data_IF_159537434321
#
_entry.id   IF_159537434321
#
_cell.length_a   1.000
_cell.length_b   1.000
_cell.length_c   1.000
_cell.angle_alpha   90.00
_cell.angle_beta   90.00
_cell.angle_gamma   90.00
#
_symmetry.space_group_name_H-M   'P 1'
#
loop_
_entity.id
_entity.type
_entity.pdbx_description
1 polymer ?
#
# COMPACT_ATOMS: atom_id res chain seq x y z
N UNK A 1 -28.56 -8.03 2.51
CA UNK A 1 -28.35 -7.19 1.36
C UNK A 1 -28.38 -7.24 0.15
N UNK A 2 -28.96 -7.17 -0.93
CA UNK A 2 -28.35 -7.90 -2.37
C UNK A 2 -27.44 -6.72 -2.94
N UNK A 3 -26.96 -7.23 -4.23
CA UNK A 3 -25.82 -6.38 -4.93
C UNK A 3 -25.66 -5.10 -5.15
N UNK A 4 -27.25 -4.55 -5.88
CA UNK A 4 -27.39 -3.28 -6.07
C UNK A 4 -28.18 -2.32 -4.24
N UNK A 5 -28.55 -3.29 -3.46
CA UNK A 5 -28.21 -2.21 -2.20
C UNK A 5 -27.04 -2.33 -1.31
N UNK A 6 -25.87 -3.01 -1.74
CA UNK A 6 -24.54 -2.98 -1.22
C UNK A 6 -23.94 -2.12 -1.87
N UNK A 7 -24.58 -1.93 -3.41
CA UNK A 7 -23.15 -0.91 -4.14
C UNK A 7 -24.37 0.58 -3.65
N UNK A 8 -25.30 0.81 -3.79
CA UNK A 8 -25.73 2.45 -3.20
C UNK A 8 -25.90 2.62 -1.84
N UNK A 9 -25.35 1.38 -1.20
CA UNK A 9 -24.85 1.76 0.25
C UNK A 9 -23.78 2.51 0.23
N UNK A 10 -22.59 2.00 -0.17
CA UNK A 10 -21.70 1.98 -0.63
C UNK A 10 -21.30 3.31 -1.55
N UNK A 11 -21.96 4.02 -2.19
CA UNK A 11 -22.22 4.98 -3.02
C UNK A 11 -22.20 6.11 -1.18
N UNK A 12 -23.13 5.88 -0.55
CA UNK A 12 -23.53 6.53 0.46
C UNK A 12 -22.61 6.41 1.70
N UNK A 13 -21.82 5.73 1.74
CA UNK A 13 -20.62 5.36 2.60
C UNK A 13 -19.63 6.46 2.44
N UNK A 14 -18.86 6.74 0.97
CA UNK A 14 -17.89 7.50 0.15
C UNK A 14 -18.44 8.74 0.08
N UNK A 15 -19.56 9.15 -0.05
CA UNK A 15 -19.83 10.48 0.11
C UNK A 15 -19.72 11.11 1.77
N UNK A 16 -20.14 10.67 2.71
CA UNK A 16 -20.44 10.60 3.85
C UNK A 16 -19.08 10.65 4.55
N UNK A 17 -18.27 9.58 4.64
CA UNK A 17 -16.48 9.27 4.86
C UNK A 17 -15.75 9.79 4.00
N UNK A 18 -15.48 10.90 3.00
CA UNK A 18 -14.89 11.12 2.28
C UNK A 18 -13.68 12.23 2.67
N UNK A 19 -14.10 12.72 3.86
CA UNK A 19 -12.83 13.42 4.31
C UNK A 19 -12.06 12.50 5.36
N UNK A 20 -12.50 11.67 5.72
CA UNK A 20 -12.08 10.79 6.99
C UNK A 20 -10.87 10.08 5.89
N UNK A 21 -11.70 9.65 4.37
CA UNK A 21 -10.48 8.81 3.69
C UNK A 21 -9.52 9.84 2.97
N UNK A 22 -9.60 11.47 2.75
CA UNK A 22 -8.76 12.32 2.75
C UNK A 22 -7.32 12.00 3.82
N UNK A 23 -8.22 12.31 4.75
CA UNK A 23 -7.79 12.64 6.23
C UNK A 23 -6.68 11.60 6.30
N UNK A 24 -7.06 10.13 5.93
CA UNK A 24 -5.97 8.85 6.57
C UNK A 24 -5.05 8.96 4.89
N UNK A 25 -5.25 9.08 4.15
CA UNK A 25 -4.08 9.20 2.75
C UNK A 25 -2.92 10.26 3.01
N UNK A 26 -3.66 11.22 3.33
CA UNK A 26 -2.48 12.94 4.16
C UNK A 26 -1.77 12.16 5.28
N UNK A 27 -2.05 11.35 6.35
CA UNK A 27 -1.21 10.79 7.09
C UNK A 27 -0.78 9.94 6.47
N UNK A 28 -0.61 9.01 5.67
CA UNK A 28 0.02 8.48 5.07
C UNK A 28 1.03 9.04 3.74
N UNK A 29 0.46 10.01 3.40
CA UNK A 29 1.39 10.90 2.21
C UNK A 29 2.62 11.68 3.17
N UNK A 30 2.18 12.58 4.43
CA UNK A 30 3.68 12.98 5.06
C UNK A 30 4.16 12.68 5.23
N UNK A 31 4.15 11.36 5.49
CA UNK A 31 5.55 10.09 5.67
C UNK A 31 6.84 9.94 4.53
N UNK A 32 7.51 10.63 4.90
CA UNK A 32 8.67 10.26 3.55
C UNK A 32 9.45 8.74 3.72
N UNK A 33 8.62 8.02 2.97
CA UNK A 33 8.41 6.64 3.27
C UNK A 33 9.67 6.11 1.88
N UNK A 34 10.29 6.83 1.66
CA UNK A 34 11.61 6.40 0.78
C UNK A 34 12.55 5.29 1.48
N UNK A 35 12.96 4.63 0.44
CA UNK A 35 14.22 3.78 1.39
C UNK A 35 15.64 3.95 2.00
N UNK A 36 16.31 3.35 2.80
CA UNK A 36 17.33 4.78 3.45
C UNK A 36 17.66 3.17 3.95
N UNK A 37 18.66 2.19 3.59
CA UNK A 37 19.18 1.15 3.63
C UNK A 37 20.63 0.98 4.64
N UNK A 38 21.17 2.50 4.66
CA UNK A 38 22.12 3.27 5.53
C UNK A 38 21.83 3.54 7.08
N UNK A 39 20.30 3.67 7.09
CA UNK A 39 19.54 4.19 8.18
C UNK A 39 18.84 2.47 8.94
N UNK A 40 18.99 1.46 7.82
CA UNK A 40 18.11 -0.11 8.53
C UNK A 40 18.68 -0.44 9.84
N UNK A 41 17.71 -0.93 10.57
CA UNK A 41 17.64 -1.15 11.92
C UNK A 41 16.60 -2.55 11.80
N UNK A 42 17.02 -3.06 13.51
CA UNK A 42 15.93 -4.10 13.47
C UNK A 42 14.42 -3.31 14.03
N UNK A 43 13.37 -3.71 13.45
CA UNK A 43 12.16 -3.21 12.95
C UNK A 43 12.16 -1.85 12.21
N UNK A 44 13.25 -1.86 11.28
CA UNK A 44 13.19 -0.74 10.84
C UNK A 44 13.93 -1.19 8.96
N UNK A 45 14.36 -1.96 8.31
CA UNK A 45 15.14 -2.87 7.42
C UNK A 45 15.18 -1.81 6.62
N UNK A 46 14.39 -1.45 6.21
CA UNK A 46 14.19 -0.49 4.90
C UNK A 46 14.62 0.80 5.15
N UNK A 47 14.84 1.33 6.35
CA UNK A 47 14.83 2.71 7.25
C UNK A 47 13.88 2.84 7.64
N UNK A 48 13.94 3.89 8.09
CA UNK A 48 12.99 4.53 9.01
C UNK A 48 11.71 5.46 8.47
N UNK A 49 11.70 5.74 7.46
CA UNK A 49 10.38 6.13 6.93
C UNK A 49 9.77 5.05 6.36
N UNK A 50 9.77 4.14 5.71
CA UNK A 50 9.16 2.86 5.00
C UNK A 50 8.78 2.35 6.50
N UNK A 51 9.54 2.32 7.52
CA UNK A 51 8.72 1.58 8.93
C UNK A 51 7.68 2.06 9.80
N UNK A 52 8.12 3.97 9.64
CA UNK A 52 6.99 4.88 9.99
C UNK A 52 5.72 4.70 9.00
N UNK A 53 5.72 4.30 8.26
CA UNK A 53 4.67 4.11 7.32
C UNK A 53 3.93 3.47 7.30
N UNK A 54 4.40 2.34 7.64
CA UNK A 54 4.04 0.81 7.72
C UNK A 54 3.17 0.75 9.02
N UNK A 55 3.87 1.20 10.69
CA UNK A 55 3.19 1.55 11.45
C UNK A 55 1.52 2.74 11.72
N UNK A 56 1.99 3.67 10.99
CA UNK A 56 0.75 4.73 10.84
C UNK A 56 -0.54 4.08 9.99
N UNK A 57 -0.17 2.78 8.73
CA UNK A 57 -1.26 2.16 8.29
C UNK A 57 -1.74 1.45 9.30
N UNK A 58 -0.64 0.10 10.00
CA UNK A 58 -1.92 -0.30 10.55
C UNK A 58 -2.40 0.50 11.89
N UNK A 59 -2.09 1.63 12.03
CA UNK A 59 -2.61 2.26 13.26
C UNK A 59 -4.42 2.38 12.68
N UNK A 60 -4.36 3.00 11.28
CA UNK A 60 -5.45 3.34 10.70
C UNK A 60 -6.30 1.76 10.61
N UNK A 61 -5.71 1.16 9.74
CA UNK A 61 -6.67 -0.15 10.45
C UNK A 61 -7.07 -0.44 11.69
N UNK A 62 -6.09 -0.88 12.81
CA UNK A 62 -6.42 -0.98 14.32
C UNK A 62 -7.64 -0.11 14.87
N UNK A 63 -7.65 1.58 14.42
CA UNK A 63 -8.84 2.43 13.95
C UNK A 63 -10.04 1.77 13.86
N UNK A 64 -9.94 0.98 12.59
CA UNK A 64 -11.82 0.69 12.11
C UNK A 64 -11.57 -0.62 12.55
N UNK A 65 -10.61 -1.15 13.64
CA UNK A 65 -11.72 -2.45 14.11
C UNK A 65 -11.09 -3.65 13.80
N UNK A 66 -9.96 -3.86 12.87
CA UNK A 66 -9.36 -4.88 12.86
C UNK A 66 -7.90 -5.33 13.30
N UNK A 67 -7.49 -6.81 13.65
CA UNK A 67 -6.64 -7.40 14.37
C UNK A 67 -5.03 -6.92 13.56
N UNK A 68 -4.20 -6.12 13.76
CA UNK A 68 -2.91 -5.53 13.19
C UNK A 68 -1.55 -6.64 13.82
N UNK A 69 -0.61 -6.73 12.80
CA UNK A 69 0.34 -7.64 13.15
C UNK A 69 1.03 -6.57 12.09
N UNK A 70 2.26 -6.23 12.77
CA UNK A 70 3.85 -5.64 12.56
C UNK A 70 4.70 -6.71 12.71
N UNK A 71 5.46 -7.11 11.63
CA UNK A 71 6.40 -8.33 11.11
C UNK A 71 7.64 -7.67 11.05
N UNK A 72 8.13 -7.07 12.15
CA UNK A 72 9.59 -6.62 12.33
C UNK A 72 9.81 -5.30 11.46
N UNK A 73 8.86 -4.80 11.04
CA UNK A 73 8.98 -3.80 9.89
C UNK A 73 9.33 -4.23 8.68
N UNK A 74 8.77 -5.25 8.36
CA UNK A 74 9.57 -5.80 7.08
C UNK A 74 8.27 -5.67 6.03
N UNK A 75 6.73 -6.28 6.83
CA UNK A 75 5.30 -6.14 6.25
C UNK A 75 4.67 -6.02 7.49
N UNK A 76 3.68 -5.61 7.03
CA UNK A 76 2.25 -5.77 8.13
C UNK A 76 1.03 -6.36 7.53
N UNK A 77 -0.02 -7.10 8.28
CA UNK A 77 -1.25 -6.93 7.70
C UNK A 77 -2.18 -6.90 8.53
N UNK A 78 -3.72 -6.50 8.31
CA UNK A 78 -4.95 -6.33 9.22
C UNK A 78 -5.36 -7.58 8.98
N UNK A 79 -6.41 -8.05 9.94
CA UNK A 79 -7.38 -9.13 9.71
C UNK A 79 -8.88 -8.54 10.00
N UNK A 80 -9.33 -9.19 9.44
CA UNK A 80 -11.05 -8.95 9.54
C UNK A 80 -11.33 -10.67 9.42
N UNK A 81 -12.23 -11.06 10.71
CA UNK A 81 -12.66 -12.18 10.75
C UNK A 81 -13.93 -12.39 9.92
N UNK A 82 -14.04 -13.46 9.15
CA UNK A 82 -15.41 -13.76 8.63
C UNK A 82 -16.01 -15.19 9.00
N UNK A 83 -16.73 -15.74 8.65
CA UNK A 83 -17.60 -16.89 8.93
C UNK A 83 -16.33 -18.35 8.68
N UNK A 84 -15.17 -18.24 8.01
CA UNK A 84 -14.45 -19.20 7.69
C UNK A 84 -12.56 -18.52 7.87
N UNK A 85 -11.66 -19.71 8.51
CA UNK A 85 -9.89 -18.93 8.42
C UNK A 85 -9.81 -18.67 7.09
N UNK A 86 -10.49 -19.23 5.63
CA UNK A 86 -10.41 -19.04 4.28
C UNK A 86 -10.20 -17.72 4.37
N UNK A 87 -8.78 -16.57 3.48
CA UNK A 87 -8.66 -15.64 3.23
C UNK A 87 -8.84 -15.22 1.95
N UNK A 88 -9.50 -13.68 1.48
CA UNK A 88 -9.47 -13.19 0.28
C UNK A 88 -8.45 -11.53 0.47
N UNK A 89 -7.61 -12.06 0.21
CA UNK A 89 -6.09 -10.69 0.11
C UNK A 89 -6.19 -9.39 -0.21
N UNK A 90 -5.63 -8.42 0.07
CA UNK A 90 -5.55 -7.28 -0.73
C UNK A 90 -4.31 -7.24 -0.16
N UNK A 91 -3.49 -6.59 -1.07
CA UNK A 91 -1.81 -6.35 -0.84
C UNK A 91 -1.76 -4.96 -1.97
N UNK A 92 -1.31 -3.85 -0.71
CA UNK A 92 -0.70 -2.71 -1.45
C UNK A 92 0.93 -2.02 -0.29
N UNK A 93 1.41 -1.14 -0.77
CA UNK A 93 2.20 -0.64 -0.18
C UNK A 93 2.47 0.60 0.43
N UNK A 94 3.23 0.79 1.21
CA UNK A 94 3.35 2.19 1.95
C UNK A 94 4.80 3.11 1.47
N UNK A 95 5.51 2.50 0.92
CA UNK A 95 6.81 2.85 0.72
C UNK A 95 6.52 3.45 -0.62
N UNK A 96 7.50 4.48 -1.24
CA UNK A 96 7.41 5.37 -1.70
C UNK A 96 9.09 5.75 -2.53
N UNK A 97 8.71 5.86 -3.99
CA UNK A 97 10.34 6.47 -4.50
C UNK A 97 10.71 7.80 -4.06
N UNK A 98 11.83 8.75 -4.28
CA UNK A 98 12.05 9.85 -3.99
C UNK A 98 11.30 10.62 -4.67
N UNK A 99 10.82 11.49 -4.43
CA UNK A 99 10.19 12.63 -4.60
C UNK A 99 10.54 13.34 -6.04
N UNK A 100 12.25 13.46 -6.10
CA UNK A 100 13.12 14.19 -7.08
C UNK A 100 12.55 15.64 -6.73
N UNK A 101 12.92 16.01 -8.71
CA UNK A 101 12.62 17.84 -8.56
C UNK A 101 11.61 17.85 -9.72
N UNK A 102 11.02 19.26 -9.65
CA UNK A 102 10.01 19.34 -10.54
C UNK A 102 8.41 19.58 -9.60
N UNK A 103 8.05 19.30 -8.70
CA UNK A 103 7.47 19.55 -7.68
C UNK A 103 6.71 21.07 -7.54
N UNK A 104 5.63 21.29 -8.33
CA UNK A 104 4.83 22.97 -8.14
C UNK A 104 4.42 22.91 -6.96
N UNK A 105 4.10 21.52 -5.93
CA UNK A 105 3.57 22.24 -4.46
C UNK A 105 4.40 20.98 -3.52
N UNK A 106 4.07 20.78 -2.35
CA UNK A 106 4.85 19.87 -0.84
C UNK A 106 4.69 18.87 -1.58
N UNK A 107 5.89 17.74 -2.19
CA UNK A 107 5.25 16.59 -2.17
C UNK A 107 5.00 15.68 -1.21
N UNK A 108 5.21 15.78 0.00
CA UNK A 108 4.96 15.21 0.87
C UNK A 108 3.81 15.87 1.89
N UNK A 109 3.01 16.46 1.21
CA UNK A 109 1.48 16.83 1.66
C UNK A 109 0.75 16.68 0.74
N UNK A 110 -0.38 16.03 1.21
CA UNK A 110 -1.43 16.43 0.12
C UNK A 110 -2.00 17.42 -0.30
N UNK A 111 -2.18 17.85 -1.34
CA UNK A 111 -2.81 19.43 -2.03
C UNK A 111 -4.29 18.71 -2.67
N UNK A 112 -5.76 19.29 -1.97
CA UNK A 112 -6.40 18.88 -3.24
C UNK A 112 -6.74 20.39 -4.50
N UNK A 113 -6.58 20.12 -4.95
CA UNK A 113 -6.66 20.99 -6.59
C UNK A 113 -7.58 20.53 -7.76
N UNK A 114 -8.50 21.54 -8.40
CA UNK A 114 -9.20 20.77 -9.06
C UNK A 114 -9.78 19.48 -9.10
N UNK A 115 -10.06 19.36 -7.78
CA UNK A 115 -10.51 17.37 -8.10
C UNK A 115 -9.78 16.20 -7.76
N UNK A 116 -8.64 16.94 -7.37
CA UNK A 116 -7.63 16.31 -7.89
C UNK A 116 -6.63 15.71 -6.38
N UNK A 117 -6.65 14.75 -5.48
CA UNK A 117 -5.32 14.79 -4.49
C UNK A 117 -4.30 14.55 -4.97
N UNK A 118 -3.07 15.63 -4.83
CA UNK A 118 -2.01 15.61 -5.30
C UNK A 118 -1.05 15.52 -3.99
N UNK A 119 0.46 14.38 -4.08
CA UNK A 119 1.22 14.48 -3.61
C UNK A 119 1.86 12.82 -3.49
N UNK A 120 2.97 12.71 -3.46
CA UNK A 120 4.27 11.63 -3.83
C UNK A 120 3.34 10.09 -2.59
N UNK A 121 2.56 9.21 -3.53
CA UNK A 121 1.75 7.99 -2.93
C UNK A 121 0.47 8.46 -2.86
N UNK A 122 0.05 9.39 -3.56
CA UNK A 122 -1.80 9.64 -3.60
C UNK A 122 -2.16 8.92 -4.61
N UNK A 123 -1.25 8.37 -5.50
CA UNK A 123 -1.90 7.36 -6.70
C UNK A 123 -1.06 6.39 -6.45
N UNK A 124 0.65 5.87 -6.04
CA UNK A 124 1.09 5.02 -6.05
C UNK A 124 1.76 5.03 -4.70
N UNK A 125 1.07 4.13 -3.89
CA UNK A 125 0.18 3.18 -3.50
C UNK A 125 -0.76 3.75 -1.93
N UNK A 126 0.07 4.39 -1.39
CA UNK A 126 -0.73 5.18 -0.27
C UNK A 126 -2.28 5.50 -0.43
N UNK A 127 -2.70 6.19 -1.24
CA UNK A 127 -4.15 6.47 -1.64
C UNK A 127 -4.75 5.58 -1.94
N UNK A 128 -4.48 4.45 -3.16
CA UNK A 128 -5.27 3.49 -3.26
C UNK A 128 -5.74 2.19 -2.17
N UNK A 129 -4.03 1.87 -1.14
CA UNK A 129 -4.42 1.31 -0.41
C UNK A 129 -5.48 1.83 0.97
N UNK A 130 -5.27 2.88 1.24
CA UNK A 130 -6.22 3.66 2.15
C UNK A 130 -7.49 3.47 1.21
N UNK A 131 -7.58 3.63 0.23
CA UNK A 131 -9.05 3.65 -0.26
C UNK A 131 -10.20 2.14 -0.34
N UNK A 132 -9.13 1.04 -0.60
CA UNK A 132 -9.28 -0.24 -0.60
C UNK A 132 -9.58 -0.52 0.93
N UNK A 133 -8.62 -0.11 2.35
CA UNK A 133 -8.91 -0.14 3.61
C UNK A 133 -10.12 0.42 4.03
N UNK A 134 -10.54 1.33 3.69
CA UNK A 134 -11.92 2.19 3.58
C UNK A 134 -12.96 1.37 3.04
N UNK A 135 -12.99 0.43 1.71
CA UNK A 135 -13.94 -0.30 1.44
C UNK A 135 -13.87 -1.48 2.12
N UNK A 136 -13.14 -2.23 2.78
CA UNK A 136 -12.81 -3.29 4.13
C UNK A 136 -13.85 -2.44 5.27
N UNK A 137 -13.41 -1.87 5.67
CA UNK A 137 -14.33 -1.04 6.75
C UNK A 137 -15.73 -0.72 6.72
N UNK A 138 -16.38 -0.14 4.77
CA UNK A 138 -17.86 -0.19 4.56
C UNK A 138 -18.44 -1.38 4.57
N UNK A 139 -17.67 -2.55 3.94
CA UNK A 139 -18.62 -3.65 4.21
C UNK A 139 -18.18 -4.31 5.50
N UNK A 140 -17.70 -3.89 6.60
CA UNK A 140 -17.94 -3.96 8.14
C UNK A 140 -19.06 -3.39 8.47
N UNK A 141 -18.84 -2.21 8.46
CA UNK A 141 -20.42 -0.63 8.96
C UNK A 141 -21.48 -1.49 8.30
N UNK A 142 -21.53 -1.75 7.19
CA UNK A 142 -23.35 -2.33 6.57
C UNK A 142 -23.54 -3.37 6.92
N UNK A 143 -22.98 -4.27 8.12
CA UNK A 143 -22.72 -5.30 8.42
C UNK A 143 -23.11 -6.63 7.27
N UNK A 144 -22.23 -6.55 6.04
CA UNK A 144 -21.92 -7.33 4.90
C UNK A 144 -21.84 -8.57 5.11
N UNK A 145 -22.19 -9.86 5.61
CA UNK A 145 -21.67 -11.41 5.55
C UNK A 145 -21.22 -11.71 4.67
N UNK A 146 -19.62 -11.65 5.58
CA UNK A 146 -18.50 -12.36 5.03
C UNK A 146 -18.25 -13.79 5.07
N UNK A 147 -18.19 -14.77 3.98
CA UNK A 147 -18.29 -16.30 3.95
C UNK A 147 -16.89 -16.03 3.83
N UNK A 148 -15.91 -15.24 3.80
CA UNK A 148 -14.73 -15.30 4.28
C UNK A 148 -13.66 -14.32 5.25
N UNK A 149 -12.72 -14.81 5.99
CA UNK A 149 -11.77 -13.56 6.47
C UNK A 149 -11.48 -12.57 5.52
N UNK A 150 -11.10 -11.55 6.11
CA UNK A 150 -10.18 -10.32 4.94
C UNK A 150 -8.65 -10.54 5.42
N UNK A 151 -7.83 -9.94 4.72
CA UNK A 151 -6.39 -9.94 5.36
C UNK A 151 -6.34 -8.82 4.30
N UNK A 152 -5.90 -7.38 4.46
CA UNK A 152 -4.93 -6.34 4.27
C UNK A 152 -4.29 -6.50 3.92
N UNK A 153 -2.60 -6.65 3.40
CA UNK A 153 -1.46 -7.03 3.52
C UNK A 153 -0.60 -5.62 3.05
N UNK A 154 0.22 -4.99 4.08
CA UNK A 154 0.51 -3.38 3.88
C UNK A 154 2.64 -4.03 3.59
N UNK A 155 2.86 -3.73 2.02
CA UNK A 155 4.49 -4.07 1.92
C UNK A 155 5.09 -2.30 2.26
N UNK A 156 6.43 -2.58 2.48
CA UNK A 156 7.33 -1.54 2.87
C UNK A 156 8.40 -1.61 1.65
N UNK A 157 8.62 -2.36 0.91
CA UNK A 157 9.40 -2.42 0.19
C UNK A 157 9.44 -2.64 -1.32
N UNK A 158 8.27 -2.20 -1.52
CA UNK A 158 7.78 -2.92 -3.43
C UNK A 158 8.48 -1.91 -4.51
N UNK A 159 8.84 -0.66 -4.25
CA UNK A 159 9.58 0.14 -5.17
C UNK A 159 11.18 -0.43 -5.38
N UNK A 160 11.65 -1.15 -4.40
CA UNK A 160 13.15 -1.32 -4.40
C UNK A 160 13.58 -2.88 -4.31
N UNK A 161 12.36 -3.67 -4.84
CA UNK A 161 12.66 -5.08 -4.96
C UNK A 161 11.62 -6.04 -4.48
N UNK A 162 10.61 -5.98 -4.01
CA UNK A 162 9.39 -6.63 -2.89
C UNK A 162 10.37 -7.85 -1.79
N UNK A 163 11.39 -7.45 -1.43
CA UNK A 163 11.77 -7.94 0.08
C UNK A 163 11.10 -8.32 1.04
N UNK A 164 9.93 -7.19 1.19
CA UNK A 164 9.11 -7.69 2.22
C UNK A 164 8.51 -8.90 2.09
N UNK A 165 7.56 -8.78 0.47
CA UNK A 165 6.72 -10.35 0.45
C UNK A 165 7.53 -11.25 0.40
N UNK A 166 8.71 -10.97 -0.06
CA UNK A 166 10.05 -12.56 -0.21
C UNK A 166 9.79 -13.32 1.42
N UNK A 167 10.14 -12.09 2.46
CA UNK A 167 10.18 -12.47 3.50
C UNK A 167 8.21 -13.02 5.07
N UNK A 168 7.36 -12.02 4.01
CA UNK A 168 6.00 -12.73 4.49
C UNK A 168 5.92 -14.36 4.01
N UNK A 169 6.49 -14.36 2.37
CA UNK A 169 5.95 -15.81 2.21
C UNK A 169 7.21 -17.29 2.63
N UNK A 170 7.63 -16.64 3.50
CA UNK A 170 8.79 -17.47 4.26
C UNK A 170 8.13 -18.31 5.86
N UNK A 171 7.25 -17.28 6.06
CA UNK A 171 7.03 -17.13 7.00
C UNK A 171 5.10 -17.53 7.52
N UNK A 172 4.58 -17.23 6.34
CA UNK A 172 2.81 -16.94 6.23
C UNK A 172 2.47 -17.58 5.14
N UNK A 173 1.78 -18.38 5.07
CA UNK A 173 0.44 -18.72 3.27
C UNK A 173 0.01 -17.77 2.87
N UNK A 174 0.04 -17.61 1.33
CA UNK A 174 -0.93 -16.26 0.99
C UNK A 174 -2.32 -17.23 0.87
N UNK A 175 -3.16 -15.81 1.22
CA UNK A 175 -4.43 -15.57 1.05
C UNK A 175 -5.18 -16.40 -0.08
N UNK A 176 -5.67 -17.06 0.39
CA UNK A 176 -6.80 -18.07 -0.96
C UNK A 176 -6.89 -17.40 -2.30
N UNK A 177 -7.39 -16.25 -1.98
CA UNK A 177 -7.32 -15.13 -3.74
C UNK A 177 -6.75 -13.49 -3.09
N UNK A 178 -5.88 -13.28 -3.72
CA UNK A 178 -5.44 -11.73 -3.33
C UNK A 178 -5.53 -10.89 -5.02
N UNK A 179 -5.24 -9.46 -4.46
CA UNK A 179 -5.45 -8.72 -5.70
C UNK A 179 -4.56 -7.52 -4.88
N UNK A 180 -3.93 -6.76 -5.96
CA UNK A 180 -3.72 -4.95 -5.67
C UNK A 180 -4.18 -4.19 -6.19
N UNK A 181 -4.37 -3.17 -5.88
CA UNK A 181 -5.08 -1.84 -5.94
C UNK A 181 -4.06 -1.11 -6.65
N UNK A 182 -2.78 -1.56 -6.31
CA UNK A 182 -1.93 -0.99 -7.28
C UNK A 182 -2.03 -0.79 -8.79
N UNK A 183 -3.06 -0.30 -9.61
CA UNK A 183 -2.99 -0.50 -11.00
C UNK A 183 -4.41 0.23 -11.48
N UNK A 184 -4.00 0.66 -13.00
CA UNK A 184 -5.14 1.37 -13.58
C UNK A 184 -6.28 0.46 -13.86
N UNK A 185 -7.54 0.54 -14.26
CA UNK A 185 -8.84 0.19 -14.83
C UNK A 185 -8.21 0.20 -16.25
N UNK A 186 -8.96 -1.01 -16.99
CA UNK A 186 -9.59 -2.35 -16.21
C UNK A 186 -8.82 -3.33 -15.57
N UNK A 187 -9.25 -4.24 -14.66
CA UNK A 187 -8.34 -4.83 -13.99
C UNK A 187 -7.89 -5.64 -14.71
N UNK A 188 -6.66 -6.18 -14.20
CA UNK A 188 -5.19 -6.70 -14.71
C UNK A 188 -5.23 -7.94 -14.14
N UNK A 189 -5.06 -8.83 -15.06
CA UNK A 189 -5.43 -10.35 -14.40
C UNK A 189 -4.13 -11.56 -15.28
N UNK A 190 -2.88 -10.80 -15.81
CA UNK A 190 -2.37 -11.58 -16.38
C UNK A 190 -0.91 -9.95 -16.37
N UNK A 191 0.63 -10.11 -16.23
CA UNK A 191 1.89 -9.14 -16.28
C UNK A 191 2.62 -10.53 -17.54
N UNK A 192 3.27 -9.38 -17.92
CA UNK A 192 4.62 -9.77 -18.47
C UNK A 192 5.83 -9.78 -17.10
N UNK A 193 6.86 -10.31 -17.49
CA UNK A 193 7.99 -10.66 -16.53
C UNK A 193 8.76 -9.35 -17.19
N UNK A 194 9.80 -8.39 -16.85
CA UNK A 194 10.72 -7.56 -16.45
C UNK A 194 12.07 -8.46 -16.13
N UNK A 195 12.40 -7.67 -17.04
CA UNK A 195 14.52 -7.92 -16.86
C UNK A 195 15.61 -6.71 -16.91
N UNK A 196 15.92 -6.66 -15.65
CA UNK A 196 16.91 -5.52 -16.01
C UNK A 196 18.14 -6.05 -15.65
N UNK A 197 18.92 -5.54 -16.80
CA UNK A 197 20.92 -6.03 -16.80
C UNK A 197 21.40 -4.57 -17.16
N UNK A 198 22.89 -4.67 -16.41
CA UNK A 198 23.23 -3.84 -16.81
C UNK A 198 24.79 -4.76 -17.19
N UNK A 199 25.36 -4.25 -18.58
CA UNK A 199 26.71 -4.38 -19.20
C UNK A 199 27.47 -3.44 -18.90
N UNK A 200 28.43 -3.86 -18.44
CA UNK A 200 29.64 -3.30 -17.84
C UNK A 200 31.10 -3.96 -18.74
N UNK A 201 31.77 -2.65 -19.64
CA UNK A 201 33.01 -2.99 -20.09
C UNK A 201 34.12 -2.63 -18.58
N UNK A 202 35.33 -3.27 -19.34
CA UNK A 202 36.35 -2.98 -18.36
C UNK A 202 36.44 -0.97 -18.56
N UNK A 203 37.55 -0.99 -17.74
CA UNK A 203 37.65 0.62 -17.62
C UNK A 203 38.16 0.99 -19.32
N UNK A 204 37.93 1.96 -19.61
CA UNK A 204 39.26 2.75 -20.99
C UNK A 204 40.42 3.55 -19.77
N UNK A 205 41.31 2.92 -20.68
CA UNK A 205 42.74 3.90 -19.74
C UNK A 205 42.70 5.17 -20.71
N UNK A 206 42.12 5.32 -21.52
CA UNK A 206 42.25 6.43 -22.37
C UNK A 206 41.04 7.13 -23.05
N UNK A 207 39.79 7.86 -22.49
CA UNK A 207 38.72 7.84 -23.04
C UNK A 207 38.68 9.36 -24.64
N UNK A 208 39.99 9.40 -24.51
CA UNK A 208 40.22 10.13 -25.88
C UNK A 208 40.51 9.45 -26.81
N UNK A 209 40.80 7.71 -27.09
CA UNK A 209 41.77 7.23 -27.94
C UNK A 209 40.27 6.65 -28.87
N UNK A 210 38.79 6.84 -28.62
CA UNK A 210 37.74 6.81 -29.33
C UNK A 210 37.32 7.99 -29.95
#
# INVERSE_FOLDING_TARGET
MDRKEIVAAAEAYWDEHRDAIVADIAKLVEIPSTEDLAAAAPGAPYGPGPAAALDAALEIAEGMGMTVTNCEGHIGFADLAGKTEKQLGIIGHVDVVPAGPGWSFEPFKVTEKDGYLMGRGCLDDKGPSVVALHAVKCLSDLDVERPYSMRFIFGANEETGMADVMWYLEKYESPAFLFTPDADFPVCYGEKGGYDGCITSAPIADPAAW
#
